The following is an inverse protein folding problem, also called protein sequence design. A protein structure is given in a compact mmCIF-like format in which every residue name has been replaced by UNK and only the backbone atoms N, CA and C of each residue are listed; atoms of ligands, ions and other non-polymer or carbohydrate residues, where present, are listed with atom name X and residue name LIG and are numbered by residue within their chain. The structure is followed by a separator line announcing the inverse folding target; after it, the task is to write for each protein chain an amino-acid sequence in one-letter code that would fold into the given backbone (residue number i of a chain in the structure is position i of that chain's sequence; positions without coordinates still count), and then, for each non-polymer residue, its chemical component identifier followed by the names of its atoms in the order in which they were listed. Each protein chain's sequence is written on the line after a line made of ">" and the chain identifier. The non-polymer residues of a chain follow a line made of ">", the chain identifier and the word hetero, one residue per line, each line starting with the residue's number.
data_IF_601056913068
#
_entry.id   IF_601056913068
#
_cell.length_a   1.000
_cell.length_b   1.000
_cell.length_c   1.000
_cell.angle_alpha   90.00
_cell.angle_beta   90.00
_cell.angle_gamma   90.00
#
_symmetry.space_group_name_H-M   'P 1'
#
loop_
_entity.id
_entity.type
_entity.pdbx_description
1 polymer ?
#
# COMPACT_ATOMS: atom_id res chain seq x y z
N UNK A 1 -16.42 -1.79 15.68
CA UNK A 1 -15.36 -1.16 15.13
C UNK A 1 -15.19 0.49 16.14
N UNK A 2 -15.00 0.34 16.87
CA UNK A 2 -14.57 1.56 18.28
C UNK A 2 -13.89 2.82 17.81
N UNK A 3 -14.92 3.85 17.66
CA UNK A 3 -14.74 5.21 17.18
C UNK A 3 -15.41 6.36 18.25
N UNK A 4 -14.79 7.64 18.26
CA UNK A 4 -15.45 8.66 18.64
C UNK A 4 -16.72 9.05 17.43
N UNK A 5 -17.97 9.18 18.04
CA UNK A 5 -18.76 10.01 17.67
C UNK A 5 -19.02 11.35 18.19
N UNK A 6 -18.87 12.49 17.22
CA UNK A 6 -19.21 13.86 17.38
C UNK A 6 -20.08 14.59 16.68
N UNK A 7 -20.65 15.74 16.87
CA UNK A 7 -20.97 16.52 15.71
C UNK A 7 -20.51 17.31 15.34
N UNK A 8 -18.82 17.95 15.97
CA UNK A 8 -17.84 18.61 15.95
C UNK A 8 -17.50 18.26 13.95
N UNK A 9 -17.41 19.57 13.49
CA UNK A 9 -17.29 19.40 12.09
C UNK A 9 -15.40 19.07 11.78
N UNK A 10 -15.65 17.64 10.91
CA UNK A 10 -14.04 17.49 10.40
C UNK A 10 -13.95 17.89 9.27
N UNK A 11 -12.79 18.20 8.35
CA UNK A 11 -13.00 18.70 7.56
C UNK A 11 -11.24 17.92 6.89
N UNK A 12 -11.04 18.49 5.75
CA UNK A 12 -9.67 18.08 5.35
C UNK A 12 -8.74 19.00 6.44
N UNK A 13 -9.06 19.89 6.78
CA UNK A 13 -7.67 21.04 7.42
C UNK A 13 -7.89 20.94 8.62
N UNK A 14 -8.66 19.89 9.06
CA UNK A 14 -8.58 19.49 10.61
C UNK A 14 -8.55 18.18 10.95
N UNK A 15 -8.30 16.72 9.99
CA UNK A 15 -8.14 15.68 9.89
C UNK A 15 -6.77 15.52 10.20
N UNK A 16 -6.59 14.39 10.71
CA UNK A 16 -5.23 13.85 10.93
C UNK A 16 -5.12 14.49 12.69
N UNK A 17 -5.53 15.85 12.59
CA UNK A 17 -5.04 16.94 14.37
C UNK A 17 -6.25 16.13 15.71
N UNK A 18 -5.59 16.72 16.40
CA UNK A 18 -6.30 15.97 17.31
C UNK A 18 -7.84 16.69 18.00
N UNK A 19 -8.42 15.82 18.40
CA UNK A 19 -9.76 15.80 19.16
C UNK A 19 -9.53 15.93 20.85
N UNK A 20 -9.60 17.41 21.12
CA UNK A 20 -9.77 17.27 22.53
C UNK A 20 -10.86 17.76 23.46
N UNK A 21 -10.71 17.19 24.41
CA UNK A 21 -11.99 17.54 25.38
C UNK A 21 -11.49 19.04 26.61
N UNK A 22 -12.58 19.42 27.68
CA UNK A 22 -12.36 20.77 27.73
C UNK A 22 -11.01 21.01 28.74
N UNK A 23 -10.25 19.74 28.90
CA UNK A 23 -8.92 20.04 29.44
C UNK A 23 -8.12 20.46 28.85
N UNK A 24 -7.84 20.07 27.64
CA UNK A 24 -7.08 19.97 26.60
C UNK A 24 -6.05 18.75 25.77
N UNK A 25 -7.36 17.26 26.48
CA UNK A 25 -6.59 16.58 26.78
C UNK A 25 -6.99 15.75 25.44
N UNK A 26 -6.00 14.79 24.82
CA UNK A 26 -6.37 14.36 23.12
C UNK A 26 -6.85 12.85 23.41
N UNK A 27 -8.45 13.30 23.66
CA UNK A 27 -9.14 12.53 23.79
C UNK A 27 -9.66 11.33 22.07
N UNK A 28 -8.96 12.19 21.15
CA UNK A 28 -8.61 11.12 19.82
C UNK A 28 -7.97 11.91 18.54
N UNK A 29 -8.15 11.53 17.48
CA UNK A 29 -7.56 11.94 16.01
C UNK A 29 -8.83 11.94 15.31
N UNK A 30 -9.03 13.25 14.65
CA UNK A 30 -10.09 13.66 13.92
C UNK A 30 -10.22 12.80 12.40
N UNK A 31 -10.66 12.10 11.79
CA UNK A 31 -10.60 11.27 10.58
C UNK A 31 -11.12 11.55 9.74
N UNK A 32 -13.00 11.32 9.75
CA UNK A 32 -13.53 11.36 9.12
C UNK A 32 -15.15 11.65 9.38
N UNK A 33 -15.59 12.65 8.21
CA UNK A 33 -17.00 13.13 8.93
C UNK A 33 -18.32 12.39 7.44
N UNK A 34 -18.67 11.71 8.08
CA UNK A 34 -19.66 10.70 7.07
C UNK A 34 -21.02 11.37 6.66
N UNK A 35 -21.44 12.26 7.57
CA UNK A 35 -22.76 13.50 7.28
C UNK A 35 -22.86 14.10 7.79
N UNK A 36 -23.87 15.47 7.59
CA UNK A 36 -24.36 16.68 8.61
C UNK A 36 -24.44 16.17 10.04
N UNK A 37 -23.70 16.49 11.23
CA UNK A 37 -23.99 16.16 12.42
C UNK A 37 -23.05 14.98 12.94
N UNK A 38 -22.15 13.86 11.80
CA UNK A 38 -22.00 12.45 12.46
C UNK A 38 -20.49 12.78 11.62
N UNK A 39 -19.35 13.03 12.34
CA UNK A 39 -18.19 13.06 12.42
C UNK A 39 -17.17 11.83 13.03
N UNK A 40 -16.21 11.38 12.89
CA UNK A 40 -15.76 10.20 13.66
C UNK A 40 -14.10 10.28 14.17
N UNK A 41 -13.42 10.09 14.87
CA UNK A 41 -12.64 10.42 15.57
C UNK A 41 -11.69 8.87 16.10
N UNK A 42 -10.77 8.61 15.86
CA UNK A 42 -10.20 7.67 16.40
C UNK A 42 -9.63 7.37 17.89
N UNK A 43 -9.87 6.67 18.51
CA UNK A 43 -9.63 6.92 20.44
C UNK A 43 -8.32 6.91 20.97
N UNK A 44 -8.53 8.40 21.60
CA UNK A 44 -6.85 7.95 21.94
C UNK A 44 -6.09 6.77 23.21
N UNK A 45 -7.22 6.18 23.22
CA UNK A 45 -6.81 4.48 23.96
C UNK A 45 -6.03 3.74 22.99
N UNK A 46 -6.49 3.99 21.92
CA UNK A 46 -5.98 3.01 20.87
C UNK A 46 -4.55 3.36 20.26
N UNK A 47 -4.39 4.64 20.41
CA UNK A 47 -3.24 5.53 20.56
C UNK A 47 -2.56 5.05 21.14
N UNK A 48 -2.56 5.30 22.46
CA UNK A 48 -1.76 4.36 23.40
C UNK A 48 -0.99 3.25 23.30
N UNK A 49 -2.23 2.47 22.80
CA UNK A 49 -2.04 0.83 22.53
C UNK A 49 -1.09 0.81 21.66
N UNK A 50 -1.26 1.41 20.51
CA UNK A 50 -0.13 1.32 19.38
C UNK A 50 1.23 2.14 19.51
N UNK A 51 1.06 3.07 20.10
CA UNK A 51 2.58 3.94 20.75
C UNK A 51 3.35 3.26 21.86
N UNK A 52 2.26 2.00 22.91
CA UNK A 52 3.10 1.51 23.49
C UNK A 52 3.66 -0.12 22.55
N UNK A 53 2.75 -0.57 21.85
CA UNK A 53 2.80 -1.46 20.89
C UNK A 53 4.38 -1.24 19.94
N UNK A 54 4.66 -0.02 19.54
CA UNK A 54 5.78 0.69 18.71
C UNK A 54 6.71 1.03 19.52
N UNK A 55 6.79 1.17 20.78
CA UNK A 55 7.70 1.27 21.61
C UNK A 55 8.33 0.29 21.66
N UNK A 56 7.50 -0.85 22.72
CA UNK A 56 8.02 -1.84 22.84
C UNK A 56 8.73 -3.08 21.59
N UNK A 57 8.15 -3.11 20.49
CA UNK A 57 8.87 -3.58 19.23
C UNK A 57 10.55 -2.57 18.91
N UNK A 58 10.29 -1.80 19.12
CA UNK A 58 11.73 -0.71 19.57
C UNK A 58 12.51 -0.98 20.44
N UNK A 59 12.28 -1.41 21.80
CA UNK A 59 12.64 -1.73 22.74
C UNK A 59 13.29 -2.73 23.12
N UNK A 60 12.74 -3.97 22.42
CA UNK A 60 12.99 -5.30 22.72
C UNK A 60 14.02 -5.51 21.64
N UNK A 61 14.30 -4.96 20.96
CA UNK A 61 15.40 -4.99 19.91
C UNK A 61 14.63 -6.32 18.86
N UNK A 62 13.45 -6.16 18.44
CA UNK A 62 12.91 -6.55 17.25
C UNK A 62 13.28 -5.47 16.36
N UNK A 63 13.94 -6.08 15.90
CA UNK A 63 15.05 -5.36 14.81
C UNK A 63 13.67 -4.41 13.90
N UNK A 64 13.55 -3.38 13.66
CA UNK A 64 12.46 -2.49 13.11
C UNK A 64 13.19 -3.12 11.72
N UNK A 65 12.32 -3.90 10.82
CA UNK A 65 12.63 -4.96 9.79
C UNK A 65 12.86 -4.44 8.85
N UNK A 66 14.14 -4.27 8.35
CA UNK A 66 15.19 -3.33 7.22
C UNK A 66 13.83 -3.81 6.07
N UNK A 67 12.97 -2.28 5.56
CA UNK A 67 12.18 -2.79 4.45
C UNK A 67 12.73 -2.91 3.81
N UNK A 68 11.86 -3.72 3.32
CA UNK A 68 13.02 -4.41 1.37
C UNK A 68 11.95 -3.81 0.28
N UNK A 69 12.96 -3.20 -0.61
CA UNK A 69 11.78 -2.45 -1.90
C UNK A 69 12.31 -2.99 -2.76
N UNK A 70 11.68 -2.92 -4.36
CA UNK A 70 11.81 -2.75 -5.31
C UNK A 70 12.26 -1.47 -6.61
N UNK A 71 10.99 -0.78 -5.98
CA UNK A 71 10.93 0.55 -6.75
C UNK A 71 9.88 1.07 -7.34
N UNK A 72 8.64 0.56 -7.16
CA UNK A 72 7.42 0.55 -7.80
C UNK A 72 6.59 1.06 -7.07
N UNK A 73 5.53 1.83 -8.32
CA UNK A 73 4.21 2.08 -7.96
C UNK A 73 2.81 1.54 -8.46
N UNK A 74 2.16 0.34 -7.97
CA UNK A 74 1.69 -0.04 -8.37
C UNK A 74 -0.07 -0.08 -7.86
N UNK A 75 -1.06 -0.24 -8.61
CA UNK A 75 -2.65 -1.01 -7.84
C UNK A 75 -2.84 -2.00 -8.25
N UNK A 76 -3.53 -2.50 -7.48
CA UNK A 76 -4.48 -3.75 -7.69
C UNK A 76 -5.27 -3.25 -9.19
N UNK A 77 -5.35 -4.39 -9.71
CA UNK A 77 -6.40 -4.25 -11.46
C UNK A 77 -7.58 -4.92 -11.00
N UNK A 78 -8.79 -4.32 -11.24
CA UNK A 78 -9.90 -4.71 -10.90
C UNK A 78 -10.54 -4.78 -12.60
N UNK A 79 -11.90 -5.69 -12.91
CA UNK A 79 -11.95 -6.04 -14.21
C UNK A 79 -12.52 -4.45 -14.80
N UNK A 80 -12.92 -3.42 -13.99
CA UNK A 80 -13.50 -2.11 -14.66
C UNK A 80 -12.25 -1.84 -14.92
N UNK A 81 -10.54 -0.86 -14.43
CA UNK A 81 -9.78 -0.68 -14.67
C UNK A 81 -9.20 -1.27 -15.77
N UNK A 82 -9.31 -2.81 -15.71
CA UNK A 82 -8.83 -3.52 -16.96
C UNK A 82 -9.32 -3.05 -18.48
N UNK A 83 -10.50 -2.98 -18.22
CA UNK A 83 -11.24 -2.77 -19.66
C UNK A 83 -10.98 -1.13 -19.69
N UNK A 84 -11.22 -0.52 -18.89
CA UNK A 84 -10.46 1.17 -18.97
C UNK A 84 -9.29 1.50 -19.92
N UNK A 85 -7.99 0.65 -19.04
CA UNK A 85 -6.99 0.94 -19.61
C UNK A 85 -7.08 -0.22 -20.92
N UNK A 86 -7.85 -0.73 -21.54
CA UNK A 86 -7.31 -1.28 -22.65
C UNK A 86 -8.28 -0.36 -23.90
N UNK A 87 -9.52 0.24 -23.01
CA UNK A 87 -10.36 1.06 -24.25
C UNK A 87 -9.52 2.23 -24.54
N UNK A 88 -8.41 2.80 -23.20
CA UNK A 88 -7.47 3.75 -23.74
C UNK A 88 -5.75 3.28 -24.36
N UNK A 89 -5.42 2.35 -24.12
CA UNK A 89 -4.32 2.01 -24.44
C UNK A 89 -4.94 0.36 -25.11
N UNK A 90 -4.52 0.33 -26.50
CA UNK A 90 -4.76 -1.10 -27.36
C UNK A 90 -4.17 -1.97 -27.31
N UNK A 91 -2.91 -1.81 -26.64
CA UNK A 91 -1.79 -2.86 -26.88
C UNK A 91 -2.23 -3.47 -24.95
N UNK A 92 -3.00 -2.81 -24.04
CA UNK A 92 -2.92 -2.92 -23.06
C UNK A 92 -3.10 -4.67 -23.03
N UNK A 93 -2.55 -5.46 -21.81
CA UNK A 93 -3.17 -7.04 -21.75
C UNK A 93 -4.40 -7.21 -21.45
N UNK A 94 -4.97 -8.49 -22.46
CA UNK A 94 -6.06 -9.11 -22.22
C UNK A 94 -6.01 -10.33 -20.16
N UNK A 95 -5.87 -9.05 -19.55
CA UNK A 95 -5.99 -9.45 -18.09
C UNK A 95 -6.85 -8.89 -17.16
N UNK A 96 -7.66 -9.74 -16.78
CA UNK A 96 -9.13 -9.03 -15.26
C UNK A 96 -8.53 -9.08 -14.06
N UNK A 97 -7.12 -9.35 -13.58
CA UNK A 97 -5.98 -9.34 -12.30
C UNK A 97 -5.44 -9.40 -12.33
N UNK A 98 -4.42 -8.88 -11.05
CA UNK A 98 -2.96 -8.22 -11.38
C UNK A 98 -2.53 -7.46 -10.17
N UNK A 99 -1.26 -7.29 -10.19
CA UNK A 99 -0.83 -5.87 -10.03
C UNK A 99 -0.24 -5.11 -11.12
N UNK A 100 -0.86 -4.07 -11.36
CA UNK A 100 -0.82 -3.16 -12.34
C UNK A 100 0.35 -1.95 -11.86
N UNK A 101 1.72 -2.15 -12.96
CA UNK A 101 2.93 -1.22 -12.41
C UNK A 101 1.99 0.29 -13.03
N UNK A 102 2.28 1.04 -12.54
CA UNK A 102 1.98 2.42 -12.79
C UNK A 102 3.03 3.46 -12.86
N UNK A 103 4.19 2.89 -12.24
CA UNK A 103 5.79 3.75 -12.18
C UNK A 103 6.66 2.87 -12.24
N UNK A 104 7.61 2.43 -12.45
CA UNK A 104 9.67 2.27 -12.16
C UNK A 104 10.00 2.90 -11.67
N UNK A 105 10.48 3.33 -10.49
CA UNK A 105 11.28 4.52 -10.42
C UNK A 105 12.85 4.11 -10.16
N UNK A 106 13.51 5.18 -11.15
CA UNK A 106 14.84 5.12 -12.05
C UNK A 106 15.98 4.50 -10.54
N UNK A 107 16.84 3.88 -10.93
CA UNK A 107 18.46 3.86 -10.16
C UNK A 107 17.30 2.61 -9.23
N UNK A 108 16.74 1.83 -9.56
CA UNK A 108 16.10 0.64 -8.05
C UNK A 108 16.04 -0.56 -8.94
N UNK A 109 16.15 -1.58 -8.09
CA UNK A 109 16.05 -2.91 -8.91
C UNK A 109 14.78 -3.43 -9.21
N UNK A 110 13.88 -2.55 -9.33
CA UNK A 110 12.88 -3.04 -10.57
C UNK A 110 13.10 -2.53 -11.75
N UNK A 111 13.57 -1.39 -11.64
CA UNK A 111 14.34 -0.62 -12.88
C UNK A 111 15.40 -2.00 -13.65
N UNK A 112 16.18 -2.15 -12.83
CA UNK A 112 17.49 -3.31 -13.47
C UNK A 112 17.22 -4.50 -13.76
N UNK A 113 15.76 -4.64 -13.46
CA UNK A 113 15.51 -6.16 -13.08
C UNK A 113 14.53 -6.21 -14.80
N UNK A 114 14.17 -4.84 -15.49
CA UNK A 114 13.42 -4.72 -16.08
C UNK A 114 12.17 -4.60 -16.50
N UNK A 115 11.48 -4.08 -15.47
CA UNK A 115 9.96 -4.28 -15.28
C UNK A 115 9.68 -2.33 -15.78
N UNK A 116 8.35 -2.44 -15.93
CA UNK A 116 8.08 -1.11 -16.94
C UNK A 116 6.88 -0.93 -16.61
N UNK A 117 6.82 0.06 -16.69
CA UNK A 117 5.24 1.43 -16.85
C UNK A 117 4.52 0.02 -17.57
N UNK A 118 2.86 -0.17 -16.98
CA UNK A 118 2.28 -1.11 -17.66
C UNK A 118 2.29 -2.39 -18.02
N UNK A 119 3.32 -2.95 -17.21
CA UNK A 119 3.17 -4.72 -17.02
C UNK A 119 2.49 -4.28 -15.75
N UNK A 120 1.59 -5.74 -15.91
CA UNK A 120 0.56 -6.80 -14.99
C UNK A 120 1.27 -7.34 -14.35
N UNK A 121 1.39 -7.36 -13.22
CA UNK A 121 2.31 -8.53 -12.24
C UNK A 121 0.67 -9.68 -12.06
N UNK A 122 0.97 -11.11 -12.56
CA UNK A 122 0.20 -12.10 -12.72
C UNK A 122 0.77 -13.44 -12.18
N UNK A 123 2.25 -13.28 -11.46
CA UNK A 123 2.62 -14.39 -10.72
C UNK A 123 4.36 -14.00 -10.18
N UNK A 124 4.56 -14.48 -8.74
CA UNK A 124 5.93 -13.82 -8.22
C UNK A 124 5.57 -15.87 -7.85
N UNK A 125 7.35 -16.40 -8.15
CA UNK A 125 7.64 -17.57 -7.13
C UNK A 125 6.73 -18.82 -7.71
N UNK A 126 6.44 -18.71 -8.70
CA UNK A 126 5.30 -19.50 -8.90
C UNK A 126 3.54 -19.43 -8.07
N UNK A 127 3.74 -18.80 -7.24
CA UNK A 127 2.22 -17.91 -6.59
C UNK A 127 1.54 -16.81 -7.33
N UNK A 128 0.27 -17.33 -8.14
CA UNK A 128 -0.49 -16.33 -8.60
C UNK A 128 -0.66 -15.03 -7.74
N UNK A 129 -0.53 -13.82 -8.33
CA UNK A 129 -0.98 -12.40 -8.06
C UNK A 129 -2.22 -11.93 -8.21
N UNK A 130 -2.88 -11.89 -7.46
CA UNK A 130 -4.40 -10.97 -7.94
C UNK A 130 -4.75 -9.48 -7.12
N UNK A 131 -3.62 -9.32 -6.46
CA UNK A 131 -3.39 -7.80 -6.09
C UNK A 131 -2.18 -7.11 -5.81
N UNK A 132 -2.18 -5.84 -5.35
CA UNK A 132 -0.76 -5.40 -5.32
C UNK A 132 -0.34 -5.86 -3.89
N UNK A 133 -1.56 -6.13 -3.18
CA UNK A 133 -1.06 -6.63 -1.31
C UNK A 133 -0.55 -7.54 -1.57
N UNK A 134 -0.75 -8.69 -2.68
CA UNK A 134 0.21 -9.77 -2.64
C UNK A 134 1.65 -9.54 -3.26
N UNK A 135 1.76 -8.29 -4.08
CA UNK A 135 3.56 -8.37 -4.39
C UNK A 135 3.98 -7.80 -3.11
N UNK A 136 3.51 -6.92 -2.13
CA UNK A 136 4.01 -6.74 -1.50
C UNK A 136 4.06 -7.29 -0.26
N UNK A 137 3.39 -8.12 0.26
CA UNK A 137 3.99 -9.34 1.06
C UNK A 137 4.63 -10.45 0.76
N UNK A 138 4.91 -10.77 -0.55
CA UNK A 138 5.85 -11.04 -0.98
C UNK A 138 7.32 -10.40 -1.22
N UNK A 139 6.99 -9.38 -1.71
CA UNK A 139 8.32 -8.24 -1.33
C UNK A 139 9.06 -8.37 -0.16
N UNK A 140 8.25 -8.38 0.94
CA UNK A 140 9.06 -8.46 2.84
C UNK A 140 9.65 -9.55 2.83
N UNK A 141 8.98 -10.83 2.54
CA UNK A 141 9.63 -12.39 2.81
C UNK A 141 10.81 -12.70 2.14
N UNK A 142 10.42 -12.71 0.93
CA UNK A 142 10.98 -13.38 -0.31
C UNK A 142 12.66 -12.38 -0.54
N UNK A 143 14.13 -12.99 -0.92
CA UNK A 143 15.23 -12.39 -1.19
C UNK A 143 15.30 -12.28 -2.38
N UNK A 144 14.71 -13.22 -3.44
CA UNK A 144 14.76 -13.33 -5.05
C UNK A 144 13.18 -13.01 -5.12
N UNK A 145 12.75 -12.60 -6.80
CA UNK A 145 11.28 -12.11 -6.96
C UNK A 145 11.36 -12.88 -8.38
N UNK A 146 11.30 -13.90 -8.72
CA UNK A 146 10.96 -14.51 -10.58
C UNK A 146 9.19 -14.64 -10.84
N UNK A 147 9.16 -13.28 -11.31
CA UNK A 147 7.93 -12.32 -11.90
C UNK A 147 7.48 -12.85 -13.19
N UNK A 148 6.48 -13.34 -13.32
CA UNK A 148 6.08 -13.32 -14.48
C UNK A 148 4.95 -12.02 -14.97
N UNK A 149 5.35 -11.22 -15.52
CA UNK A 149 4.37 -10.07 -16.00
C UNK A 149 3.79 -10.20 -17.33
N UNK A 150 2.61 -9.61 -17.70
CA UNK A 150 2.09 -9.31 -19.12
C UNK A 150 2.41 -8.19 -19.14
N UNK A 151 2.99 -8.44 -20.21
CA UNK A 151 3.34 -6.94 -21.25
C UNK A 151 2.84 -7.46 -22.70
N UNK A 152 2.02 -5.97 -23.18
CA UNK A 152 1.16 -7.00 -24.55
C UNK A 152 0.67 -8.29 -24.12
N UNK A 153 0.80 -8.57 -25.45
CA UNK A 153 0.01 -9.92 -25.39
C UNK A 153 1.30 -11.48 -24.58
N UNK A 154 2.16 -10.61 -24.43
CA UNK A 154 3.76 -11.76 -23.94
C UNK A 154 3.11 -11.77 -22.49
N UNK A 155 4.01 -12.89 -22.36
CA UNK A 155 4.33 -13.28 -20.78
C UNK A 155 5.49 -13.18 -20.77
N UNK A 156 6.33 -12.16 -20.06
CA UNK A 156 7.66 -11.66 -19.82
C UNK A 156 8.46 -12.35 -18.07
N UNK A 157 9.36 -13.47 -17.96
CA UNK A 157 9.92 -13.41 -16.44
C UNK A 157 11.05 -12.62 -16.24
N UNK A 158 10.52 -11.99 -15.40
CA UNK A 158 11.86 -10.85 -15.05
C UNK A 158 12.12 -11.80 -13.36
N UNK A 159 13.37 -11.34 -12.96
CA UNK A 159 14.08 -11.58 -11.71
C UNK A 159 14.43 -10.15 -11.42
N UNK A 160 14.18 -9.92 -10.15
CA UNK A 160 14.07 -8.64 -9.15
C UNK A 160 14.71 -9.20 -7.66
N UNK A 161 15.60 -8.55 -7.15
CA UNK A 161 16.06 -9.06 -6.06
C UNK A 161 15.85 -7.59 -4.83
N UNK A 162 15.16 -7.62 -4.12
CA UNK A 162 14.87 -6.27 -2.97
C UNK A 162 16.13 -6.11 -2.59
N UNK A 163 16.15 -4.49 -2.30
CA UNK A 163 16.77 -3.93 -1.77
C UNK A 163 16.43 -3.49 -0.07
N UNK A 164 16.94 -3.47 0.94
CA UNK A 164 17.19 -3.16 2.16
C UNK A 164 17.05 -2.09 2.57
N UNK A 165 16.14 -1.16 2.73
CA UNK A 165 16.27 0.63 3.46
C UNK A 165 16.55 0.32 4.97
N UNK A 166 18.02 0.87 5.34
CA UNK A 166 17.94 1.21 6.40
C UNK A 166 16.53 1.92 7.09
N UNK A 167 16.22 2.24 8.68
CA UNK A 167 15.07 2.86 8.85
C UNK A 167 15.70 4.57 9.28
#
# INVERSE_FOLDING_TARGET
>A
MDYIQTDAIINYGNSGGPLVNLDGEVIGINTLKVTAGISFAIPSDKIKKFLTESHDRQAKGKAVTKKKYIGIRMMSLTSSKAKELKDRHRDFPDVLSGAYIIEVIPDTPAEAGGLKENDVIISINGQSVVSASDVSDVIKKESTLHMVVRRGNEDTMITVVPEEIDP
#
